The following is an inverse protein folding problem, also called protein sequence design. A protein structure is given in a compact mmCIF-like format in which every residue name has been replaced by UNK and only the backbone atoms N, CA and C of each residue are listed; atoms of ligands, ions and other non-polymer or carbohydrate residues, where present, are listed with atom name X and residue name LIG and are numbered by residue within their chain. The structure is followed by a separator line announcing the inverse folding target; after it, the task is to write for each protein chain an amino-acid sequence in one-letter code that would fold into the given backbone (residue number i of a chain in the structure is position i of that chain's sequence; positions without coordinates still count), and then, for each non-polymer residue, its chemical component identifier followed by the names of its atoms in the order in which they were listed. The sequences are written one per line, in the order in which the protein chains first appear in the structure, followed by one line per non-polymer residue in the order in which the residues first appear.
data_IF_954305781116
#
_entry.id   IF_954305781116
#
_cell.length_a   1.000
_cell.length_b   1.000
_cell.length_c   1.000
_cell.angle_alpha   90.00
_cell.angle_beta   90.00
_cell.angle_gamma   90.00
#
_symmetry.space_group_name_H-M   'P 1'
#
loop_
_entity.id
_entity.type
_entity.pdbx_description
1 polymer ?
#
# COMPACT_ATOMS: atom_id res chain seq x y z
N UNK A 1 -8.59 22.61 5.96
CA UNK A 1 -7.13 22.78 6.01
C UNK A 1 -6.41 21.48 5.67
N UNK A 2 -5.09 21.57 5.46
CA UNK A 2 -4.29 20.40 5.13
C UNK A 2 -4.48 19.31 6.18
N UNK A 3 -4.20 19.65 7.43
CA UNK A 3 -4.35 18.71 8.53
C UNK A 3 -5.80 18.24 8.63
N UNK A 4 -6.72 19.16 8.36
CA UNK A 4 -8.14 18.84 8.41
C UNK A 4 -8.45 17.67 7.48
N UNK A 5 -7.72 17.59 6.37
CA UNK A 5 -7.92 16.52 5.40
C UNK A 5 -7.32 15.23 5.94
N UNK A 6 -6.04 15.28 6.26
CA UNK A 6 -5.34 14.12 6.81
C UNK A 6 -6.05 13.63 8.07
N UNK A 7 -6.08 14.52 9.06
CA UNK A 7 -6.70 14.23 10.34
C UNK A 7 -6.26 12.88 10.88
N UNK A 8 -5.23 12.90 11.70
CA UNK A 8 -4.69 11.68 12.30
C UNK A 8 -5.55 11.23 13.47
N UNK A 9 -6.78 10.87 13.15
CA UNK A 9 -7.74 10.41 14.14
C UNK A 9 -8.65 9.34 13.56
N UNK A 10 -8.10 8.49 12.71
CA UNK A 10 -8.87 7.42 12.09
C UNK A 10 -8.24 6.06 12.38
N UNK A 11 -8.80 5.01 11.78
CA UNK A 11 -8.29 3.66 11.98
C UNK A 11 -7.10 3.40 11.07
N UNK A 12 -6.07 2.73 11.62
CA UNK A 12 -4.87 2.43 10.86
C UNK A 12 -4.59 0.93 10.88
N UNK A 13 -4.65 0.31 9.70
CA UNK A 13 -4.39 -1.13 9.59
C UNK A 13 -3.47 -1.43 8.41
N UNK A 14 -2.43 -2.22 8.67
CA UNK A 14 -1.48 -2.60 7.64
C UNK A 14 -1.43 -4.12 7.50
N UNK A 15 -1.38 -4.61 6.26
CA UNK A 15 -1.34 -6.05 6.03
C UNK A 15 -0.47 -6.41 4.83
N UNK A 16 -0.16 -7.70 4.72
CA UNK A 16 0.65 -8.22 3.61
C UNK A 16 0.22 -9.65 3.30
N UNK A 17 0.42 -10.08 2.06
CA UNK A 17 0.04 -11.43 1.67
C UNK A 17 0.89 -11.95 0.51
N UNK A 18 1.72 -12.98 0.76
CA UNK A 18 2.57 -13.57 -0.26
C UNK A 18 1.88 -14.67 -1.04
N UNK A 19 1.37 -14.33 -2.22
CA UNK A 19 0.67 -15.31 -3.05
C UNK A 19 1.40 -15.51 -4.38
N UNK A 20 1.42 -16.75 -4.85
CA UNK A 20 2.08 -17.09 -6.10
C UNK A 20 1.13 -16.90 -7.29
N UNK A 21 1.69 -16.51 -8.42
CA UNK A 21 0.90 -16.32 -9.63
C UNK A 21 0.39 -17.66 -10.14
N UNK A 22 -0.89 -17.75 -10.49
CA UNK A 22 -1.50 -19.00 -10.99
C UNK A 22 -0.76 -19.55 -12.20
N UNK A 23 -0.52 -18.69 -13.18
CA UNK A 23 0.18 -19.10 -14.40
C UNK A 23 1.48 -19.82 -14.08
N UNK A 24 2.36 -19.13 -13.37
CA UNK A 24 3.65 -19.69 -12.98
C UNK A 24 3.48 -20.80 -11.95
N UNK A 25 2.44 -20.67 -11.15
CA UNK A 25 2.13 -21.63 -10.08
C UNK A 25 2.06 -23.07 -10.60
N UNK A 26 1.36 -23.28 -11.70
CA UNK A 26 1.19 -24.63 -12.23
C UNK A 26 2.16 -24.96 -13.37
N UNK A 27 2.46 -23.99 -14.21
CA UNK A 27 3.36 -24.24 -15.34
C UNK A 27 4.73 -24.67 -14.87
N UNK A 28 5.16 -24.16 -13.71
CA UNK A 28 6.47 -24.52 -13.17
C UNK A 28 6.51 -24.34 -11.66
N UNK A 29 6.71 -25.43 -10.90
CA UNK A 29 6.79 -25.39 -9.44
C UNK A 29 8.01 -24.62 -8.94
N UNK A 30 9.03 -24.56 -9.78
CA UNK A 30 10.25 -23.84 -9.44
C UNK A 30 10.22 -22.42 -9.97
N UNK A 31 9.76 -22.28 -11.22
CA UNK A 31 9.67 -20.97 -11.85
C UNK A 31 8.32 -20.32 -11.54
N UNK A 32 8.00 -20.23 -10.25
CA UNK A 32 6.74 -19.63 -9.81
C UNK A 32 6.98 -18.41 -8.92
N UNK A 33 7.45 -17.33 -9.54
CA UNK A 33 7.73 -16.09 -8.82
C UNK A 33 6.63 -15.79 -7.80
N UNK A 34 7.02 -15.43 -6.59
CA UNK A 34 6.08 -15.12 -5.53
C UNK A 34 5.87 -13.61 -5.42
N UNK A 35 4.61 -13.19 -5.52
CA UNK A 35 4.31 -11.76 -5.43
C UNK A 35 3.79 -11.37 -4.06
N UNK A 36 4.38 -10.33 -3.49
CA UNK A 36 3.98 -9.86 -2.17
C UNK A 36 3.12 -8.60 -2.30
N UNK A 37 1.93 -8.65 -1.70
CA UNK A 37 1.01 -7.53 -1.76
C UNK A 37 0.78 -6.93 -0.37
N UNK A 38 1.16 -5.68 -0.21
CA UNK A 38 1.00 -4.98 1.07
C UNK A 38 0.07 -3.79 0.90
N UNK A 39 -0.67 -3.45 1.94
CA UNK A 39 -1.61 -2.34 1.87
C UNK A 39 -1.93 -1.80 3.27
N UNK A 40 -1.71 -0.51 3.43
CA UNK A 40 -1.99 0.16 4.69
C UNK A 40 -3.35 0.84 4.60
N UNK A 41 -4.38 0.11 5.05
CA UNK A 41 -5.74 0.63 5.00
C UNK A 41 -5.99 1.63 6.13
N UNK A 42 -6.87 2.60 5.85
CA UNK A 42 -7.25 3.60 6.83
C UNK A 42 -8.75 3.57 7.04
N UNK A 43 -9.18 3.13 8.21
CA UNK A 43 -10.59 3.02 8.47
C UNK A 43 -11.26 2.04 7.52
N UNK A 44 -12.40 2.40 6.93
CA UNK A 44 -13.12 1.53 5.99
C UNK A 44 -12.42 1.44 4.64
N UNK A 45 -11.49 2.35 4.38
CA UNK A 45 -10.78 2.40 3.11
C UNK A 45 -9.27 2.27 3.30
N UNK A 46 -8.51 2.65 2.27
CA UNK A 46 -7.05 2.58 2.34
C UNK A 46 -6.39 3.85 1.78
N UNK A 47 -5.18 4.11 2.25
CA UNK A 47 -4.44 5.29 1.82
C UNK A 47 -3.05 4.95 1.30
N UNK A 48 -2.53 3.77 1.65
CA UNK A 48 -1.20 3.37 1.19
C UNK A 48 -1.22 1.99 0.55
N UNK A 49 -0.58 1.87 -0.61
CA UNK A 49 -0.54 0.60 -1.33
C UNK A 49 0.83 0.40 -1.99
N UNK A 50 1.34 -0.82 -1.88
CA UNK A 50 2.64 -1.16 -2.47
C UNK A 50 2.66 -2.61 -2.95
N UNK A 51 3.05 -2.80 -4.20
CA UNK A 51 3.12 -4.14 -4.79
C UNK A 51 4.54 -4.51 -5.16
N UNK A 52 4.91 -5.76 -4.89
CA UNK A 52 6.25 -6.25 -5.21
C UNK A 52 6.19 -7.62 -5.86
N UNK A 53 6.72 -7.73 -7.07
CA UNK A 53 6.73 -8.99 -7.79
C UNK A 53 8.11 -9.26 -8.40
N UNK A 54 8.66 -10.48 -8.21
CA UNK A 54 9.98 -10.84 -8.73
C UNK A 54 10.15 -10.47 -10.20
N UNK A 55 9.04 -10.43 -10.93
CA UNK A 55 9.07 -10.09 -12.35
C UNK A 55 8.53 -8.68 -12.60
N UNK A 56 7.87 -8.11 -11.59
CA UNK A 56 7.29 -6.78 -11.70
C UNK A 56 7.90 -5.84 -10.66
N UNK A 57 8.54 -4.74 -11.11
CA UNK A 57 9.16 -3.77 -10.20
C UNK A 57 8.22 -3.33 -9.08
N UNK A 58 8.76 -2.64 -8.06
CA UNK A 58 7.97 -2.15 -6.93
C UNK A 58 6.86 -1.21 -7.35
N UNK A 59 5.65 -1.74 -7.51
CA UNK A 59 4.50 -0.93 -7.92
C UNK A 59 3.95 -0.16 -6.73
N UNK A 60 4.38 1.10 -6.61
CA UNK A 60 3.92 1.95 -5.51
C UNK A 60 2.63 2.67 -5.88
N UNK A 61 1.57 2.37 -5.15
CA UNK A 61 0.26 2.98 -5.40
C UNK A 61 -0.21 3.76 -4.19
N UNK A 62 -1.02 4.79 -4.43
CA UNK A 62 -1.55 5.63 -3.37
C UNK A 62 -2.99 6.06 -3.67
N UNK A 63 -3.72 6.43 -2.62
CA UNK A 63 -5.10 6.86 -2.78
C UNK A 63 -5.18 8.17 -3.57
N UNK A 64 -6.27 8.33 -4.32
CA UNK A 64 -6.44 9.54 -5.12
C UNK A 64 -5.82 9.42 -6.49
N UNK A 65 -4.53 9.09 -6.54
CA UNK A 65 -3.83 8.95 -7.81
C UNK A 65 -4.10 7.58 -8.43
N UNK A 66 -3.62 6.53 -7.77
CA UNK A 66 -3.82 5.17 -8.25
C UNK A 66 -5.00 4.50 -7.56
N UNK A 67 -6.06 5.28 -7.35
CA UNK A 67 -7.26 4.77 -6.69
C UNK A 67 -7.82 3.56 -7.43
N UNK A 68 -7.58 3.50 -8.74
CA UNK A 68 -8.07 2.40 -9.55
C UNK A 68 -7.11 1.21 -9.46
N UNK A 69 -5.84 1.48 -9.20
CA UNK A 69 -4.83 0.44 -9.10
C UNK A 69 -4.85 -0.21 -7.72
N UNK A 70 -4.72 0.63 -6.68
CA UNK A 70 -4.71 0.13 -5.32
C UNK A 70 -5.98 -0.67 -5.01
N UNK A 71 -6.03 -1.27 -3.82
CA UNK A 71 -7.19 -2.06 -3.42
C UNK A 71 -8.46 -1.23 -3.46
N UNK A 72 -9.49 -1.74 -4.14
CA UNK A 72 -10.76 -1.03 -4.25
C UNK A 72 -11.84 -1.75 -3.45
N UNK A 73 -11.50 -2.18 -2.25
CA UNK A 73 -12.44 -2.89 -1.38
C UNK A 73 -12.15 -2.60 0.09
N UNK A 74 -13.19 -2.24 0.85
CA UNK A 74 -13.04 -1.94 2.27
C UNK A 74 -12.35 -3.09 3.01
N UNK A 75 -11.94 -2.83 4.23
CA UNK A 75 -11.25 -3.83 5.06
C UNK A 75 -11.92 -5.20 4.97
N UNK A 76 -13.22 -5.24 5.24
CA UNK A 76 -13.97 -6.49 5.21
C UNK A 76 -14.12 -7.00 3.78
N UNK A 77 -14.20 -6.06 2.84
CA UNK A 77 -14.37 -6.40 1.44
C UNK A 77 -13.05 -6.80 0.79
N UNK A 78 -11.94 -6.57 1.49
CA UNK A 78 -10.62 -6.92 0.97
C UNK A 78 -10.38 -8.42 1.01
N UNK A 79 -10.29 -8.96 2.23
CA UNK A 79 -10.06 -10.38 2.39
C UNK A 79 -8.84 -10.67 3.25
N UNK A 80 -7.87 -9.75 3.22
CA UNK A 80 -6.65 -9.91 4.00
C UNK A 80 -6.98 -10.03 5.48
N UNK A 81 -8.01 -9.30 5.91
CA UNK A 81 -8.43 -9.33 7.31
C UNK A 81 -8.98 -10.70 7.67
N UNK A 82 -9.74 -11.29 6.76
CA UNK A 82 -10.33 -12.60 6.99
C UNK A 82 -9.26 -13.67 7.03
N UNK A 83 -8.16 -13.44 6.32
CA UNK A 83 -7.04 -14.38 6.28
C UNK A 83 -6.55 -14.70 7.69
N UNK A 84 -5.49 -15.51 7.77
CA UNK A 84 -4.93 -15.89 9.06
C UNK A 84 -3.81 -14.94 9.48
N UNK A 85 -4.21 -13.75 9.96
CA UNK A 85 -3.24 -12.78 10.40
C UNK A 85 -2.48 -12.13 9.25
N UNK A 86 -3.19 -11.36 8.44
CA UNK A 86 -2.58 -10.68 7.31
C UNK A 86 -1.93 -9.35 7.74
N UNK A 87 -2.32 -8.87 8.92
CA UNK A 87 -1.80 -7.63 9.46
C UNK A 87 -0.26 -7.62 9.46
N UNK A 88 0.31 -6.42 9.54
CA UNK A 88 1.76 -6.26 9.56
C UNK A 88 2.16 -5.02 10.35
N UNK A 89 3.46 -4.77 10.43
CA UNK A 89 3.97 -3.61 11.16
C UNK A 89 4.28 -2.47 10.19
N UNK A 90 4.13 -1.22 10.63
CA UNK A 90 4.40 -0.04 9.80
C UNK A 90 5.87 0.08 9.43
N UNK A 91 6.73 -0.54 10.23
CA UNK A 91 8.17 -0.49 9.99
C UNK A 91 8.54 -1.19 8.69
N UNK A 92 7.89 -2.33 8.43
CA UNK A 92 8.14 -3.08 7.21
C UNK A 92 7.62 -2.35 5.98
N UNK A 93 6.41 -1.82 6.08
CA UNK A 93 5.79 -1.09 4.98
C UNK A 93 6.66 0.09 4.57
N UNK A 94 7.05 0.91 5.55
CA UNK A 94 7.89 2.07 5.27
C UNK A 94 9.30 1.64 4.90
N UNK A 95 9.68 0.43 5.31
CA UNK A 95 11.00 -0.10 4.99
C UNK A 95 11.16 -0.22 3.48
N UNK A 96 10.19 -0.86 2.85
CA UNK A 96 10.19 -1.04 1.41
C UNK A 96 9.79 0.24 0.70
N UNK A 97 8.90 0.99 1.32
CA UNK A 97 8.42 2.25 0.76
C UNK A 97 9.62 3.13 0.41
N UNK A 98 10.61 3.15 1.30
CA UNK A 98 11.83 3.92 1.09
C UNK A 98 12.84 3.14 0.26
N UNK A 99 12.81 1.81 0.41
CA UNK A 99 13.72 0.94 -0.31
C UNK A 99 13.61 1.15 -1.81
N UNK A 100 12.43 1.53 -2.28
CA UNK A 100 12.21 1.76 -3.71
C UNK A 100 12.09 3.25 -4.03
N UNK A 101 10.93 3.83 -3.73
CA UNK A 101 10.72 5.24 -4.00
C UNK A 101 9.28 5.67 -3.77
N UNK A 102 8.64 5.05 -2.79
CA UNK A 102 7.26 5.40 -2.48
C UNK A 102 7.10 6.85 -2.09
N UNK A 103 7.95 7.30 -1.17
CA UNK A 103 7.91 8.68 -0.69
C UNK A 103 7.96 9.66 -1.86
N UNK A 104 8.82 9.38 -2.83
CA UNK A 104 8.95 10.24 -4.00
C UNK A 104 7.63 10.31 -4.76
N UNK A 105 7.00 9.16 -4.93
CA UNK A 105 5.72 9.08 -5.64
C UNK A 105 4.66 9.87 -4.88
N UNK A 106 4.66 9.71 -3.56
CA UNK A 106 3.69 10.40 -2.71
C UNK A 106 3.93 11.91 -2.73
N UNK A 107 5.19 12.30 -2.62
CA UNK A 107 5.56 13.72 -2.64
C UNK A 107 5.15 14.37 -3.95
N UNK A 108 5.14 13.58 -5.02
CA UNK A 108 4.78 14.08 -6.34
C UNK A 108 3.28 14.38 -6.42
N UNK A 109 2.47 13.41 -6.01
CA UNK A 109 1.02 13.57 -6.03
C UNK A 109 0.60 14.52 -4.92
N UNK A 110 1.37 14.49 -3.84
CA UNK A 110 1.13 15.34 -2.68
C UNK A 110 1.16 16.82 -3.10
N UNK A 111 2.19 17.20 -3.83
CA UNK A 111 2.34 18.57 -4.30
C UNK A 111 1.31 18.87 -5.37
N UNK A 112 1.03 17.88 -6.22
CA UNK A 112 0.05 18.05 -7.30
C UNK A 112 -1.37 17.97 -6.77
N UNK A 113 -1.52 17.64 -5.48
CA UNK A 113 -2.84 17.53 -4.86
C UNK A 113 -3.61 16.35 -5.42
N UNK A 114 -2.88 15.30 -5.81
CA UNK A 114 -3.50 14.10 -6.36
C UNK A 114 -3.43 12.95 -5.37
N UNK A 115 -2.39 12.97 -4.52
CA UNK A 115 -2.20 11.93 -3.52
C UNK A 115 -3.40 11.85 -2.58
N UNK A 116 -4.17 12.93 -2.50
CA UNK A 116 -5.34 12.98 -1.63
C UNK A 116 -4.93 12.88 -0.16
N UNK A 117 -4.52 14.02 0.45
CA UNK A 117 -4.10 14.07 1.84
C UNK A 117 -5.05 13.30 2.76
N UNK A 118 -4.68 12.06 3.07
CA UNK A 118 -5.50 11.22 3.95
C UNK A 118 -4.74 10.86 5.21
N UNK A 119 -3.55 10.28 5.06
CA UNK A 119 -2.74 9.88 6.20
C UNK A 119 -1.28 9.69 5.78
N UNK A 120 -1.06 8.88 4.77
CA UNK A 120 0.30 8.61 4.28
C UNK A 120 1.01 9.90 3.90
N UNK A 121 0.29 10.80 3.24
CA UNK A 121 0.87 12.08 2.82
C UNK A 121 1.41 12.84 4.03
N UNK A 122 0.59 12.96 5.07
CA UNK A 122 1.01 13.65 6.29
C UNK A 122 2.19 12.92 6.89
N UNK A 123 2.06 11.61 7.02
CA UNK A 123 3.13 10.78 7.55
C UNK A 123 4.39 10.95 6.72
N UNK A 124 4.20 11.19 5.43
CA UNK A 124 5.32 11.40 4.52
C UNK A 124 6.01 12.72 4.84
N UNK A 125 5.20 13.76 5.02
CA UNK A 125 5.73 15.08 5.36
C UNK A 125 6.68 14.98 6.54
N UNK A 126 6.31 14.14 7.51
CA UNK A 126 7.13 13.94 8.69
C UNK A 126 8.29 12.99 8.38
N UNK A 127 8.04 12.06 7.46
CA UNK A 127 9.05 11.10 7.05
C UNK A 127 10.10 11.77 6.15
N UNK A 128 9.85 13.03 5.77
CA UNK A 128 10.76 13.76 4.91
C UNK A 128 11.98 14.23 5.69
N UNK A 129 11.83 14.38 7.00
CA UNK A 129 12.94 14.82 7.85
C UNK A 129 13.50 13.66 8.67
#
# INVERSE_FOLDING_TARGET
ARQQEIDMKRQQRFFRIPFIRPADQYKDPQNKKKGWWYAHFDGPWIARQMELHPDKPPILLVAGKDDMEMCEKNLEETGLTRKRGAEILPRQFEEIWERCGGIQYLQSAIESRQARPTYATAMLQNLLK
#
